data_IF_435650182835
#
_entry.id   IF_435650182835
#
_cell.length_a   1.000
_cell.length_b   1.000
_cell.length_c   1.000
_cell.angle_alpha   90.00
_cell.angle_beta   90.00
_cell.angle_gamma   90.00
#
_symmetry.space_group_name_H-M   'P 1'
#
loop_
_entity.id
_entity.type
_entity.pdbx_description
1 polymer ?
#
# COMPACT_ATOMS: atom_id res chain seq x y z
N UNK A 1 -6.11 15.85 11.22
CA UNK A 1 -5.19 14.85 11.53
C UNK A 1 -5.58 13.94 11.11
N UNK A 2 -5.06 13.01 10.36
CA UNK A 2 -5.08 11.45 9.58
C UNK A 2 -4.76 10.92 10.97
N UNK A 3 -5.06 9.21 10.69
CA UNK A 3 -4.82 8.73 11.79
C UNK A 3 -3.52 8.17 11.51
N UNK A 4 -2.17 8.17 12.03
CA UNK A 4 -1.04 7.48 12.03
C UNK A 4 -1.62 6.35 12.85
N UNK A 5 -0.95 5.28 11.72
CA UNK A 5 -1.02 3.72 11.68
C UNK A 5 0.07 2.82 12.55
N UNK A 6 0.45 2.54 13.96
CA UNK A 6 1.35 2.30 14.48
C UNK A 6 2.10 0.86 13.55
N UNK A 7 3.31 0.15 13.71
CA UNK A 7 3.94 -0.75 13.15
C UNK A 7 3.41 -1.98 13.59
N UNK A 8 2.83 -1.68 15.41
CA UNK A 8 1.96 -2.76 15.94
C UNK A 8 0.74 -3.22 15.55
N UNK A 9 0.00 -2.04 15.19
CA UNK A 9 -1.19 -1.89 14.90
C UNK A 9 -1.03 -2.84 12.94
N UNK A 10 0.04 -2.66 12.44
CA UNK A 10 -0.32 -3.62 10.91
C UNK A 10 0.47 -5.23 10.92
N UNK A 11 1.31 -5.36 12.22
CA UNK A 11 1.57 -6.21 12.99
C UNK A 11 0.33 -7.06 13.29
N UNK A 12 -0.65 -6.47 13.65
CA UNK A 12 -1.85 -6.70 14.40
C UNK A 12 -2.90 -7.75 13.37
N UNK A 13 -2.86 -6.84 12.71
CA UNK A 13 -3.64 -6.80 11.63
C UNK A 13 -3.06 -7.57 10.43
N UNK A 14 -1.75 -8.15 10.05
CA UNK A 14 -1.69 -9.11 9.46
C UNK A 14 -1.37 -10.53 9.70
N UNK A 15 -1.29 -10.73 11.21
CA UNK A 15 -1.42 -12.33 11.69
C UNK A 15 -2.50 -12.40 12.27
N UNK A 16 -3.49 -11.60 12.59
CA UNK A 16 -5.27 -11.97 12.99
C UNK A 16 -5.82 -12.06 11.96
N UNK A 17 -5.97 -11.01 11.81
CA UNK A 17 -7.20 -10.70 10.66
C UNK A 17 -7.20 -11.66 9.30
N UNK A 18 -8.30 -12.31 9.01
CA UNK A 18 -8.58 -12.67 7.72
C UNK A 18 -7.77 -11.88 6.62
N UNK A 19 -6.92 -12.26 5.56
CA UNK A 19 -6.81 -11.38 4.35
C UNK A 19 -6.53 -12.13 3.49
N UNK A 20 -6.83 -11.20 2.29
CA UNK A 20 -6.78 -11.98 0.85
C UNK A 20 -5.49 -11.65 0.08
N UNK A 21 -4.77 -12.42 -0.77
CA UNK A 21 -3.33 -12.31 -1.28
C UNK A 21 -3.57 -11.78 -2.59
N UNK A 22 -3.28 -10.08 -2.78
CA UNK A 22 -3.11 -9.99 -4.26
C UNK A 22 -3.96 -8.44 -3.97
N UNK A 23 -4.55 -8.11 -5.03
CA UNK A 23 -5.34 -7.10 -5.81
C UNK A 23 -6.62 -6.87 -5.71
N UNK A 24 -7.84 -6.73 -5.29
CA UNK A 24 -9.28 -6.75 -5.72
C UNK A 24 -9.16 -6.76 -7.17
N UNK A 25 -9.78 -7.46 -8.45
CA UNK A 25 -10.13 -7.78 -9.33
C UNK A 25 -11.79 -7.70 -9.34
N UNK A 26 -12.69 -6.32 -9.25
CA UNK A 26 -13.33 -6.11 -9.92
C UNK A 26 -14.38 -5.30 -8.95
N UNK A 27 -15.07 -4.25 -9.38
CA UNK A 27 -16.53 -3.62 -8.97
C UNK A 27 -17.13 -3.38 -7.71
N UNK A 28 -16.94 -2.13 -7.30
CA UNK A 28 -17.85 -1.47 -6.88
C UNK A 28 -18.64 -1.78 -5.56
N UNK A 29 -18.18 -2.99 -4.88
CA UNK A 29 -18.77 -3.13 -3.73
C UNK A 29 -17.96 -2.99 -2.27
N UNK A 30 -18.17 -1.82 -1.51
CA UNK A 30 -17.62 -2.12 -0.10
C UNK A 30 -17.73 -3.66 0.67
N UNK A 31 -16.50 -4.36 0.52
CA UNK A 31 -16.25 -5.65 1.15
C UNK A 31 -15.33 -5.33 2.92
N UNK A 32 -16.14 -5.97 4.08
CA UNK A 32 -15.48 -6.05 4.97
C UNK A 32 -14.22 -6.92 5.18
N UNK A 33 -13.20 -6.53 3.86
CA UNK A 33 -12.51 -7.71 4.02
C UNK A 33 -10.77 -6.68 3.82
N UNK A 34 -10.15 -6.95 4.24
CA UNK A 34 -8.40 -6.10 4.48
C UNK A 34 -7.66 -7.17 3.39
N UNK A 35 -7.57 -6.50 1.82
CA UNK A 35 -6.33 -6.58 1.02
C UNK A 35 -5.00 -6.79 1.57
N UNK A 36 -4.12 -7.11 0.85
CA UNK A 36 -2.47 -6.91 1.06
C UNK A 36 -2.60 -5.38 0.48
N UNK A 37 -2.95 -5.16 -0.74
CA UNK A 37 -3.09 -3.77 -1.26
C UNK A 37 -3.90 -2.64 -0.52
N UNK A 38 -4.57 -3.13 0.65
CA UNK A 38 -4.95 -1.80 1.53
C UNK A 38 -3.92 -1.66 2.48
N UNK A 39 -3.17 -2.07 2.88
CA UNK A 39 -2.14 -2.19 3.89
C UNK A 39 -0.66 -1.65 3.13
N UNK A 40 -0.34 -2.20 2.06
CA UNK A 40 0.84 -1.28 1.39
C UNK A 40 0.32 0.48 1.05
N UNK A 41 -1.38 0.55 0.61
CA UNK A 41 -1.31 1.54 0.37
C UNK A 41 -1.28 2.34 1.78
N UNK A 42 -2.41 2.04 3.43
CA UNK A 42 -2.16 2.88 3.89
C UNK A 42 -0.40 3.07 4.68
N UNK A 43 0.37 2.27 4.28
CA UNK A 43 1.64 2.34 4.96
C UNK A 43 2.36 3.25 3.88
N UNK A 44 2.45 3.58 2.30
CA UNK A 44 2.35 4.72 1.85
C UNK A 44 1.97 5.53 1.82
N UNK A 45 0.81 6.02 2.31
CA UNK A 45 0.02 6.85 2.57
C UNK A 45 0.51 7.79 3.86
N UNK A 46 0.96 6.87 4.60
CA UNK A 46 1.08 7.77 5.83
C UNK A 46 3.00 7.78 5.78
N UNK A 47 3.62 7.57 4.58
CA UNK A 47 5.14 7.74 4.29
C UNK A 47 6.03 6.24 5.17
N UNK A 48 5.38 5.73 5.88
CA UNK A 48 5.96 4.62 6.72
C UNK A 48 6.95 3.39 6.10
N UNK A 49 8.02 4.13 4.82
CA UNK A 49 8.85 2.71 4.75
C UNK A 49 9.27 1.76 5.13
N UNK A 50 9.22 2.31 6.53
CA UNK A 50 9.38 0.52 7.50
C UNK A 50 8.59 -0.33 7.62
N UNK A 51 7.48 0.43 7.30
CA UNK A 51 5.90 -0.41 7.64
C UNK A 51 6.13 -1.42 6.40
N UNK A 52 6.36 -0.83 4.98
CA UNK A 52 6.29 -1.33 3.70
C UNK A 52 7.03 -2.32 3.71
N UNK A 53 9.08 -2.00 4.15
CA UNK A 53 9.86 -2.92 4.25
C UNK A 53 9.45 -4.13 4.65
N UNK A 54 8.81 -3.84 5.82
CA UNK A 54 8.59 -5.11 6.71
C UNK A 54 7.48 -5.65 5.79
N UNK A 55 6.18 -5.14 5.37
CA UNK A 55 5.25 -5.96 4.92
C UNK A 55 5.78 -6.78 3.15
N UNK A 56 6.63 -6.38 2.66
CA UNK A 56 7.50 -7.01 1.40
C UNK A 56 8.37 -7.96 2.10
N UNK A 57 9.11 -8.08 3.82
CA UNK A 57 9.69 -9.62 3.86
C UNK A 57 8.09 -10.23 4.89
N UNK A 58 7.64 -9.97 4.46
CA UNK A 58 6.14 -11.14 4.63
C UNK A 58 5.64 -11.70 3.47
N UNK A 59 6.23 -11.12 2.33
CA UNK A 59 5.81 -11.31 0.81
C UNK A 59 4.52 -10.81 0.52
N UNK A 60 4.50 -9.56 0.64
CA UNK A 60 3.77 -8.45 -0.03
C UNK A 60 4.57 -8.01 -0.55
N UNK A 61 4.30 -8.20 -2.06
CA UNK A 61 4.89 -7.05 -3.84
C UNK A 61 4.13 -5.39 -2.89
N UNK A 62 5.13 -4.73 -3.87
CA UNK A 62 5.19 -3.41 -4.27
C UNK A 62 4.46 -2.92 -4.94
N UNK A 63 4.52 -3.39 -5.99
CA UNK A 63 3.97 -4.04 -7.65
C UNK A 63 2.75 -4.74 -7.58
N UNK A 64 1.80 -4.24 -6.47
CA UNK A 64 0.19 -4.32 -6.63
C UNK A 64 -0.51 -3.31 -7.04
N UNK A 65 -0.80 -3.70 -8.45
CA UNK A 65 -2.10 -2.77 -9.11
C UNK A 65 -3.26 -2.83 -9.18
N UNK A 66 -4.01 -1.64 -8.90
CA UNK A 66 -5.33 -1.90 -8.80
C UNK A 66 -5.83 -1.07 -10.17
N UNK A 67 -6.97 -1.24 -10.54
CA UNK A 67 -7.76 -0.45 -11.71
C UNK A 67 -7.60 1.04 -12.11
N UNK A 68 -8.60 1.30 -10.62
CA UNK A 68 -8.29 3.09 -11.31
C UNK A 68 -7.17 3.82 -10.32
N UNK A 69 -6.09 3.33 -9.50
CA UNK A 69 -5.26 3.51 -8.60
C UNK A 69 -3.76 3.64 -9.24
N UNK A 70 -3.13 2.48 -9.94
CA UNK A 70 -2.34 1.88 -10.59
C UNK A 70 -1.69 1.04 -9.42
N UNK A 71 0.05 1.61 -9.57
CA UNK A 71 0.83 1.11 -8.00
C UNK A 71 0.13 1.59 -7.11
N UNK A 72 -0.26 0.95 -6.02
CA UNK A 72 -0.86 0.86 -4.96
C UNK A 72 0.42 1.87 -4.02
N UNK A 73 1.28 1.51 -4.16
CA UNK A 73 2.00 2.03 -3.18
C UNK A 73 2.23 3.40 -3.91
N UNK A 74 2.53 3.35 -4.83
CA UNK A 74 3.13 4.54 -5.82
C UNK A 74 2.08 6.01 -5.35
N UNK A 75 0.57 5.06 -5.54
CA UNK A 75 -0.74 6.32 -5.53
C UNK A 75 -0.65 7.02 -4.05
N UNK A 76 -0.52 5.72 -2.91
CA UNK A 76 -0.71 6.28 -1.61
C UNK A 76 0.17 7.20 -0.83
N UNK A 77 1.71 7.26 -2.13
CA UNK A 77 2.22 7.59 -1.35
C UNK A 77 2.30 9.01 -1.78
N UNK A 78 2.09 9.17 -2.93
CA UNK A 78 1.69 10.36 -3.82
C UNK A 78 0.33 11.29 -3.14
N UNK A 79 -0.98 10.43 -2.40
CA UNK A 79 -1.92 11.10 -2.12
C UNK A 79 -1.26 11.56 -0.75
N UNK A 80 -0.39 10.52 -0.17
CA UNK A 80 0.06 11.54 1.63
C UNK A 80 1.00 12.06 1.66
N UNK A 81 1.30 12.76 0.05
CA UNK A 81 2.52 13.94 -0.07
C UNK A 81 4.22 13.24 0.09
N UNK A 82 4.32 11.94 0.13
CA UNK A 82 5.49 11.47 0.88
C UNK A 82 6.65 11.09 -0.15
N UNK A 83 6.98 12.31 -0.80
CA UNK A 83 8.45 12.30 -1.68
C UNK A 83 9.42 11.00 -1.37
N UNK A 84 9.73 11.12 -0.37
CA UNK A 84 10.94 10.06 -0.20
C UNK A 84 10.62 8.29 -0.52
N UNK A 85 9.32 8.48 -0.20
CA UNK A 85 8.25 6.54 -0.69
C UNK A 85 8.63 6.87 -1.92
N UNK A 86 8.36 7.62 -2.42
CA UNK A 86 8.47 7.56 -3.91
C UNK A 86 9.77 7.91 -4.77
N UNK A 87 10.61 8.17 -4.28
CA UNK A 87 11.84 8.03 -4.68
C UNK A 87 12.69 6.89 -4.44
N UNK A 88 12.41 6.12 -3.48
CA UNK A 88 12.28 4.94 -2.96
C UNK A 88 12.19 4.26 -3.98
N UNK A 89 10.56 3.96 -4.08
CA UNK A 89 9.89 2.91 -4.97
C UNK A 89 10.68 3.20 -6.34
N UNK A 90 10.62 4.18 -7.23
CA UNK A 90 11.38 4.30 -8.03
C UNK A 90 12.74 3.66 -8.15
N UNK A 91 13.66 3.79 -6.67
CA UNK A 91 15.38 3.07 -6.60
C UNK A 91 14.77 1.66 -6.94
N UNK A 92 13.60 0.69 -6.00
CA UNK A 92 13.28 -0.74 -6.36
C UNK A 92 12.57 -0.84 -7.63
N UNK A 93 13.27 -0.03 -8.91
CA UNK A 93 12.60 -0.42 -10.74
C UNK A 93 11.29 -0.37 -10.43
N UNK A 94 10.29 -0.04 -9.08
CA UNK A 94 8.57 0.04 -8.88
C UNK A 94 8.52 1.42 -9.67
N UNK A 95 8.07 1.51 -11.22
CA UNK A 95 7.87 2.80 -12.18
C UNK A 95 7.03 3.13 -11.64
N UNK A 96 6.79 4.65 -11.96
CA UNK A 96 5.03 5.33 -12.03
C UNK A 96 4.51 5.27 -13.29
N UNK A 97 3.15 5.58 -13.35
CA UNK A 97 1.74 5.57 -14.21
C UNK A 97 1.26 6.77 -14.10
N UNK A 98 0.87 6.74 -15.22
CA UNK A 98 -0.12 8.38 -15.45
C UNK A 98 -1.22 7.80 -13.95
N UNK A 99 -2.13 7.03 -13.08
CA UNK A 99 -2.24 6.97 -12.22
C UNK A 99 -1.91 7.36 -10.82
N UNK A 100 -0.37 7.50 -11.14
CA UNK A 100 0.13 7.66 -9.27
C UNK A 100 -0.07 9.32 -9.18
N UNK A 101 -0.43 10.11 -9.57
CA UNK A 101 -0.55 11.41 -9.17
C UNK A 101 -2.21 12.18 -9.84
N UNK A 102 -2.89 11.04 -9.67
CA UNK A 102 -4.66 11.07 -9.89
C UNK A 102 -5.40 11.14 -8.31
#
# INVERSE_FOLDING_TARGET
QMPCFSMDWFQCVFHFFKRWNGANWRSGKYYDHLYDSDLMYLAAFQGSKKVMEWLVSQGISLDIWRYYHGVVAAAGAAGGGHLHVLEWLRSEGHGFNVWTCS
#
